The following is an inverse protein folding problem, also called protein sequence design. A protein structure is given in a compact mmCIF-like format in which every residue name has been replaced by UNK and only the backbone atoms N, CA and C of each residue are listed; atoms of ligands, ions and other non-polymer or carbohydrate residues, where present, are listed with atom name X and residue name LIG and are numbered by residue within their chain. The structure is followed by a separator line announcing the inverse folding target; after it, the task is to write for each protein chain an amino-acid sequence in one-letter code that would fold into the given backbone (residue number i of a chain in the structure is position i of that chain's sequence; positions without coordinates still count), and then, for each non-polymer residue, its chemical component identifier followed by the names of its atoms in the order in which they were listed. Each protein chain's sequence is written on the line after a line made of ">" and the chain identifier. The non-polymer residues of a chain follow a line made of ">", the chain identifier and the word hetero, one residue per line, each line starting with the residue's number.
data_IF_529913799535
#
_entry.id   IF_529913799535
#
_cell.length_a   1.000
_cell.length_b   1.000
_cell.length_c   1.000
_cell.angle_alpha   90.00
_cell.angle_beta   90.00
_cell.angle_gamma   90.00
#
_symmetry.space_group_name_H-M   'P 1'
#
loop_
_entity.id
_entity.type
_entity.pdbx_description
1 polymer ?
#
# COMPACT_ATOMS: atom_id res chain seq x y z
N UNK A 1 -13.72 -84.96 10.02
CA UNK A 1 -14.73 -84.18 9.08
C UNK A 1 -15.72 -83.34 9.71
N UNK A 2 -15.57 -81.89 9.38
CA UNK A 2 -16.69 -81.25 9.72
C UNK A 2 -17.08 -80.32 10.74
N UNK A 3 -17.04 -79.42 11.13
CA UNK A 3 -16.91 -78.21 10.29
C UNK A 3 -16.34 -76.99 10.99
N UNK A 4 -15.61 -75.70 10.10
CA UNK A 4 -15.30 -74.90 10.62
C UNK A 4 -16.27 -74.20 11.21
N UNK A 5 -15.92 -72.90 11.87
CA UNK A 5 -17.10 -72.11 12.15
C UNK A 5 -16.50 -70.51 11.34
N UNK A 6 -17.53 -69.70 10.97
CA UNK A 6 -17.67 -68.42 10.34
C UNK A 6 -17.89 -67.75 10.98
N UNK A 7 -17.00 -66.70 11.26
CA UNK A 7 -17.39 -64.93 11.69
C UNK A 7 -16.18 -64.42 11.41
N UNK A 8 -16.71 -63.39 10.26
CA UNK A 8 -16.29 -61.88 9.69
C UNK A 8 -16.94 -60.90 9.34
N UNK A 9 -16.01 -60.29 10.37
CA UNK A 9 -16.28 -58.89 11.50
C UNK A 9 -15.76 -57.86 10.02
N UNK A 10 -16.94 -57.26 9.63
CA UNK A 10 -16.49 -56.09 9.09
C UNK A 10 -16.65 -54.93 9.52
N UNK A 11 -15.28 -54.55 10.01
CA UNK A 11 -15.22 -53.30 10.41
C UNK A 11 -14.90 -51.87 9.06
N UNK A 12 -15.92 -51.02 9.83
CA UNK A 12 -16.42 -49.86 8.73
C UNK A 12 -15.25 -48.98 9.09
N UNK A 13 -14.68 -48.89 8.58
CA UNK A 13 -13.76 -47.23 9.05
C UNK A 13 -14.43 -46.13 8.58
N UNK A 14 -15.30 -45.60 9.75
CA UNK A 14 -15.86 -43.88 8.97
C UNK A 14 -14.36 -43.32 8.62
N UNK A 15 -13.88 -42.58 7.82
CA UNK A 15 -13.17 -41.22 7.52
C UNK A 15 -14.36 -40.08 8.36
N UNK A 16 -13.20 -39.51 9.67
CA UNK A 16 -14.08 -38.14 9.59
C UNK A 16 -13.45 -37.47 8.64
N UNK A 17 -13.97 -36.53 7.63
CA UNK A 17 -13.76 -35.33 6.95
C UNK A 17 -13.51 -33.95 8.38
N UNK A 18 -12.42 -33.72 8.89
CA UNK A 18 -11.83 -32.68 9.20
C UNK A 18 -11.97 -31.85 8.34
N UNK A 19 -13.19 -30.67 8.69
CA UNK A 19 -13.13 -29.41 7.66
C UNK A 19 -12.37 -28.74 8.81
N UNK A 20 -10.96 -28.79 7.50
CA UNK A 20 -9.54 -27.52 8.24
C UNK A 20 -10.57 -25.62 8.15
N UNK A 21 -11.05 -25.31 8.98
CA UNK A 21 -11.82 -23.80 9.17
C UNK A 21 -10.37 -23.29 9.29
N UNK A 22 -9.72 -22.49 8.03
CA UNK A 22 -9.27 -21.59 7.78
C UNK A 22 -9.56 -20.41 8.13
N UNK A 23 -9.46 -19.94 9.62
CA UNK A 23 -9.75 -18.73 9.89
C UNK A 23 -8.98 -17.31 9.54
N UNK A 24 -9.03 -16.73 8.68
CA UNK A 24 -8.37 -15.74 8.39
C UNK A 24 -8.46 -14.74 9.78
N UNK A 25 -7.25 -14.49 10.35
CA UNK A 25 -6.45 -13.41 10.95
C UNK A 25 -7.42 -12.43 10.16
N UNK A 26 -7.96 -11.34 10.54
CA UNK A 26 -8.10 -10.00 10.19
C UNK A 26 -6.71 -9.63 10.12
N UNK A 27 -6.00 -9.64 9.36
CA UNK A 27 -4.76 -9.06 8.83
C UNK A 27 -4.08 -7.34 9.00
N UNK A 28 -3.40 -6.94 9.79
CA UNK A 28 -2.56 -6.17 9.57
C UNK A 28 -2.80 -5.54 8.42
N UNK A 29 -3.13 -3.52 8.91
CA UNK A 29 -2.83 -2.68 8.04
C UNK A 29 -1.17 -2.51 7.37
N UNK A 30 -1.53 -2.89 5.68
CA UNK A 30 -0.18 -2.78 4.75
C UNK A 30 -0.22 -1.68 4.54
N UNK A 31 0.98 -1.23 4.94
CA UNK A 31 1.49 0.24 4.02
C UNK A 31 2.21 0.52 2.66
N UNK A 32 1.83 0.53 1.93
CA UNK A 32 3.20 0.82 0.69
C UNK A 32 2.95 2.01 0.25
N UNK A 33 4.37 2.15 0.24
CA UNK A 33 4.73 3.51 -0.22
C UNK A 33 5.90 3.51 -1.73
N UNK A 34 5.88 4.05 -2.42
CA UNK A 34 6.48 3.84 -4.19
C UNK A 34 6.47 2.85 -4.41
N UNK A 35 5.27 1.56 -4.34
CA UNK A 35 5.73 0.43 -4.65
C UNK A 35 6.35 -0.73 -3.58
N UNK A 36 7.00 -0.13 -2.78
CA UNK A 36 7.52 -0.43 -1.17
C UNK A 36 6.83 -0.90 -0.33
N UNK A 37 6.71 -2.18 0.58
CA UNK A 37 5.98 -2.33 1.59
C UNK A 37 6.91 -1.99 2.78
N UNK A 38 6.27 -0.97 3.53
CA UNK A 38 6.92 -0.58 4.82
C UNK A 38 6.58 -1.43 6.33
N UNK A 39 7.77 -2.26 6.19
CA UNK A 39 7.54 -3.30 7.71
C UNK A 39 7.45 -3.14 8.99
N UNK A 40 7.06 -3.28 9.61
CA UNK A 40 6.97 -2.70 11.52
C UNK A 40 6.09 -1.58 11.36
N UNK A 41 4.88 -1.34 10.45
CA UNK A 41 3.83 -0.26 10.72
C UNK A 41 3.31 -0.53 11.99
N UNK A 42 2.85 -1.12 12.43
CA UNK A 42 1.63 -1.04 13.66
C UNK A 42 0.25 -0.42 13.00
N UNK A 43 0.29 -0.17 12.04
CA UNK A 43 -1.51 0.37 12.22
C UNK A 43 -2.38 -0.11 11.92
N UNK A 44 -3.12 0.81 12.18
CA UNK A 44 -4.28 0.69 12.47
C UNK A 44 -5.29 1.66 11.89
N UNK A 45 -6.80 1.65 12.41
CA UNK A 45 -7.45 2.39 11.81
C UNK A 45 -8.07 3.20 13.10
N UNK A 46 -8.36 4.48 12.98
CA UNK A 46 -9.33 5.45 14.34
C UNK A 46 -10.03 6.12 13.27
N UNK A 47 -11.13 6.09 13.75
CA UNK A 47 -12.35 7.41 12.94
C UNK A 47 -12.24 7.33 11.72
N UNK A 48 -12.28 6.55 11.04
CA UNK A 48 -11.66 5.91 9.36
C UNK A 48 -10.82 5.96 9.05
N UNK A 49 -9.76 6.36 9.57
CA UNK A 49 -7.90 7.17 9.75
C UNK A 49 -7.00 6.24 9.80
N UNK A 50 -6.03 6.09 8.61
CA UNK A 50 -5.32 5.35 9.49
C UNK A 50 -3.97 5.84 9.71
N UNK A 51 -3.47 5.31 11.18
CA UNK A 51 -3.10 5.97 11.86
C UNK A 51 -1.64 5.30 11.94
N UNK A 52 -0.29 5.81 11.67
CA UNK A 52 0.76 4.91 11.52
C UNK A 52 1.51 5.44 12.74
N UNK A 53 2.73 5.04 13.12
CA UNK A 53 3.92 5.51 13.90
C UNK A 53 4.75 6.44 13.09
N UNK A 54 5.47 7.29 13.35
CA UNK A 54 6.14 8.77 13.12
C UNK A 54 6.84 8.59 11.88
N UNK A 55 7.80 7.60 12.23
CA UNK A 55 9.07 6.56 11.48
C UNK A 55 8.46 5.93 9.77
N UNK A 56 6.97 5.63 9.94
CA UNK A 56 6.38 4.91 8.60
C UNK A 56 6.54 6.35 7.48
N UNK A 57 6.22 7.56 8.32
CA UNK A 57 6.01 8.91 7.21
C UNK A 57 7.68 9.66 6.72
N UNK A 58 8.28 8.71 7.50
CA UNK A 58 9.99 9.22 6.67
C UNK A 58 9.88 8.19 5.61
N UNK A 59 9.76 7.50 5.30
CA UNK A 59 9.53 6.51 3.54
C UNK A 59 8.95 7.61 2.82
N UNK A 60 8.58 8.74 2.69
CA UNK A 60 7.58 9.14 1.64
C UNK A 60 8.40 10.06 1.08
N UNK A 61 8.80 9.77 -0.16
CA UNK A 61 9.98 10.69 -0.76
C UNK A 61 9.77 12.39 -0.37
N UNK A 62 11.30 13.11 -0.04
CA UNK A 62 11.25 14.11 0.23
C UNK A 62 10.94 14.78 1.62
N UNK A 63 10.38 13.67 2.37
CA UNK A 63 10.01 14.31 3.69
C UNK A 63 11.22 13.98 4.71
N UNK A 64 10.95 15.04 5.85
CA UNK A 64 11.63 15.35 7.36
C UNK A 64 10.98 15.45 8.16
N UNK A 65 10.91 14.28 9.24
CA UNK A 65 10.05 14.22 10.29
C UNK A 65 10.85 14.57 12.07
N UNK A 66 10.56 15.16 12.62
CA UNK A 66 11.43 15.59 14.02
C UNK A 66 9.92 15.94 14.99
N UNK A 67 10.21 14.84 16.37
CA UNK A 67 9.54 15.26 17.27
C UNK A 67 10.08 16.44 18.57
N UNK A 68 9.72 16.87 19.10
CA UNK A 68 9.60 17.69 20.21
C UNK A 68 9.27 17.17 21.39
N UNK A 69 9.87 16.80 22.20
CA UNK A 69 8.51 16.39 23.20
C UNK A 69 8.90 17.19 24.52
N UNK A 70 8.93 18.47 24.72
CA UNK A 70 8.29 19.17 25.76
C UNK A 70 7.16 20.17 25.29
N UNK A 71 6.56 20.24 23.68
CA UNK A 71 5.77 21.46 23.07
C UNK A 71 5.03 19.91 22.70
N UNK A 72 5.35 18.39 23.16
CA UNK A 72 4.34 17.37 22.33
C UNK A 72 3.88 17.52 20.95
N UNK A 73 4.61 18.41 19.82
CA UNK A 73 5.02 18.56 18.62
C UNK A 73 5.66 17.54 18.00
N UNK A 74 4.83 17.28 17.23
CA UNK A 74 5.32 16.56 15.61
C UNK A 74 5.54 17.77 13.97
N UNK A 75 7.14 18.10 13.64
CA UNK A 75 7.15 18.76 12.60
C UNK A 75 7.56 18.02 11.71
N UNK A 76 6.91 18.07 10.87
CA UNK A 76 7.33 17.63 9.25
C UNK A 76 7.27 18.49 8.06
N UNK A 77 8.94 18.10 6.99
CA UNK A 77 9.05 19.25 6.39
C UNK A 77 8.81 18.29 4.83
N UNK A 78 8.22 19.28 4.07
CA UNK A 78 8.54 18.82 2.48
C UNK A 78 8.27 19.92 1.74
N UNK A 79 9.67 19.88 1.03
CA UNK A 79 10.23 20.97 0.57
C UNK A 79 9.66 22.36 1.23
N UNK A 80 9.16 23.62 0.94
CA UNK A 80 8.61 24.52 1.37
C UNK A 80 7.41 24.20 2.82
N UNK A 81 6.77 23.48 2.61
CA UNK A 81 5.95 23.03 2.96
C UNK A 81 6.15 22.27 4.66
N UNK A 82 5.88 23.28 5.70
CA UNK A 82 6.11 22.82 7.20
C UNK A 82 4.81 22.40 7.63
N UNK A 83 4.50 20.94 8.22
CA UNK A 83 3.23 20.68 8.75
C UNK A 83 3.57 20.54 10.68
N UNK A 84 3.00 21.09 11.20
CA UNK A 84 3.25 20.77 12.43
C UNK A 84 2.05 20.49 13.54
N UNK A 85 1.60 19.23 13.91
CA UNK A 85 0.71 18.35 14.51
C UNK A 85 1.18 18.08 16.56
N UNK A 86 0.29 18.97 16.97
CA UNK A 86 0.51 18.85 18.38
C UNK A 86 -0.11 17.70 19.30
N UNK A 87 0.03 16.52 19.66
CA UNK A 87 -0.76 15.75 19.93
C UNK A 87 -1.58 16.08 20.81
N UNK A 88 -2.53 15.22 20.89
CA UNK A 88 -4.17 15.30 21.33
C UNK A 88 -4.82 16.31 20.63
N UNK A 89 -4.34 17.55 19.86
CA UNK A 89 -5.12 18.00 19.16
C UNK A 89 -5.70 18.08 17.85
N UNK A 90 -6.51 18.27 17.82
CA UNK A 90 -7.88 18.03 16.23
C UNK A 90 -7.42 18.88 15.38
N UNK A 91 -6.33 19.62 15.25
CA UNK A 91 -5.96 20.61 14.26
C UNK A 91 -4.42 20.69 14.11
N UNK A 92 -3.95 20.79 12.99
CA UNK A 92 -2.65 21.03 12.44
C UNK A 92 -2.12 22.45 11.78
N UNK A 93 -1.23 22.73 11.92
CA UNK A 93 -0.56 23.96 11.68
C UNK A 93 0.01 23.77 10.01
N UNK A 94 -0.15 24.29 8.74
CA UNK A 94 0.45 23.68 7.99
C UNK A 94 0.87 25.45 7.30
N UNK A 95 1.62 25.19 6.24
CA UNK A 95 2.16 26.80 5.40
C UNK A 95 1.22 27.54 4.41
N UNK A 96 -0.31 27.16 4.65
CA UNK A 96 -1.65 27.67 4.59
C UNK A 96 -2.27 28.10 5.20
N UNK A 97 -1.83 27.66 6.56
CA UNK A 97 -2.72 28.04 7.51
C UNK A 97 -3.36 26.62 9.12
N UNK A 98 -3.83 26.62 9.20
CA UNK A 98 -4.92 25.74 10.46
C UNK A 98 -6.01 24.97 9.51
N UNK A 99 -5.73 23.80 10.12
CA UNK A 99 -6.74 22.53 9.19
C UNK A 99 -7.09 21.48 10.31
N UNK A 100 -8.16 21.42 10.10
CA UNK A 100 -9.09 20.93 11.10
C UNK A 100 -8.69 19.03 10.72
N UNK A 101 -8.58 18.21 11.59
CA UNK A 101 -8.14 16.62 11.76
C UNK A 101 -9.36 16.20 12.03
N UNK A 102 -9.75 14.80 11.41
CA UNK A 102 -10.77 14.07 12.19
C UNK A 102 -9.74 13.54 13.20
N UNK A 103 -9.04 12.56 13.18
CA UNK A 103 -7.69 12.05 14.28
C UNK A 103 -6.72 12.62 14.63
N UNK A 104 -6.01 12.86 16.07
CA UNK A 104 -5.20 13.63 16.19
C UNK A 104 -4.15 13.25 16.11
N UNK A 105 -2.59 13.51 15.84
CA UNK A 105 -1.49 12.76 16.55
C UNK A 105 -1.94 12.41 18.10
N UNK A 106 -0.91 11.24 18.12
CA UNK A 106 -1.14 10.87 19.67
C UNK A 106 -0.08 10.06 19.89
N UNK A 107 0.63 10.01 21.05
CA UNK A 107 1.66 8.90 21.61
C UNK A 107 0.90 8.04 22.26
N UNK A 108 1.20 6.77 21.86
CA UNK A 108 0.85 5.70 22.13
C UNK A 108 1.26 5.05 22.49
N UNK A 109 1.38 3.65 23.50
CA UNK A 109 2.63 2.82 23.89
C UNK A 109 4.29 3.20 23.20
N UNK A 110 4.44 4.36 23.38
CA UNK A 110 5.91 5.18 23.60
C UNK A 110 6.30 5.14 21.71
N UNK A 111 5.05 4.95 21.21
CA UNK A 111 5.15 5.76 19.57
C UNK A 111 4.44 6.86 19.20
N UNK A 112 4.56 7.46 18.79
CA UNK A 112 4.16 8.99 18.17
C UNK A 112 3.01 8.13 17.11
N UNK A 113 1.60 8.50 17.33
CA UNK A 113 1.17 7.64 15.69
C UNK A 113 0.54 9.16 15.45
N UNK A 114 0.24 8.99 13.70
CA UNK A 114 0.27 10.44 13.35
C UNK A 114 -1.09 9.60 12.01
N UNK A 115 -1.72 10.75 11.67
CA UNK A 115 -2.83 10.49 10.69
C UNK A 115 -1.75 10.30 9.20
N UNK A 116 -1.93 9.99 8.43
CA UNK A 116 -1.22 9.34 7.23
C UNK A 116 -1.75 10.05 6.00
N UNK A 117 -2.67 9.67 5.89
CA UNK A 117 -3.14 10.62 5.06
C UNK A 117 -3.11 11.95 4.71
N UNK A 118 -3.37 12.88 6.07
CA UNK A 118 -3.17 13.93 5.85
C UNK A 118 -1.71 14.39 5.86
N UNK A 119 -0.95 14.16 6.32
CA UNK A 119 0.53 13.87 5.90
C UNK A 119 1.08 14.01 5.25
N UNK A 120 0.65 13.23 4.19
CA UNK A 120 1.27 12.55 2.68
C UNK A 120 0.93 13.09 2.06
N UNK A 121 -0.93 13.86 1.67
CA UNK A 121 -1.33 14.79 1.44
C UNK A 121 -1.14 15.88 0.92
N UNK A 122 -0.90 16.68 2.05
CA UNK A 122 -0.52 18.32 1.98
C UNK A 122 1.02 18.22 2.08
N UNK A 123 1.84 16.95 2.22
CA UNK A 123 3.42 16.53 1.57
C UNK A 123 3.17 16.21 0.23
N UNK A 124 2.03 16.60 -0.81
CA UNK A 124 1.66 16.38 -2.25
C UNK A 124 2.31 15.25 -2.63
N UNK A 125 1.88 13.88 -1.61
CA UNK A 125 1.50 12.37 -1.93
C UNK A 125 -0.13 12.12 -1.93
N UNK A 126 -0.24 11.11 -3.28
CA UNK A 126 -1.43 10.14 -3.30
C UNK A 126 -1.24 8.71 -2.56
N UNK A 127 -2.77 9.55 -1.51
CA UNK A 127 -3.36 7.90 -1.08
C UNK A 127 -4.49 7.30 -1.33
N UNK A 128 -4.51 5.99 -1.09
CA UNK A 128 -5.46 5.35 -1.73
C UNK A 128 -5.73 4.34 -0.42
N UNK A 129 -6.87 3.74 0.05
CA UNK A 129 -7.02 2.67 0.36
C UNK A 129 -8.23 1.73 -0.08
N UNK A 130 -6.86 0.34 -0.03
CA UNK A 130 -7.63 -0.71 -0.76
C UNK A 130 -8.42 -1.55 0.75
N UNK A 131 -9.83 -1.63 0.65
CA UNK A 131 -10.30 -2.59 1.41
C UNK A 131 -10.18 -3.87 1.37
N UNK A 132 -10.07 -4.28 0.33
CA UNK A 132 -10.29 -5.67 -0.45
C UNK A 132 -9.19 -6.43 0.54
N UNK A 133 -8.09 -5.91 -0.09
CA UNK A 133 -6.29 -6.26 0.71
C UNK A 133 -6.25 -5.46 2.01
N UNK A 134 -6.49 -4.52 2.21
CA UNK A 134 -6.20 -3.81 3.81
C UNK A 134 -5.15 -3.28 3.78
N UNK A 135 -4.89 -2.30 2.29
CA UNK A 135 -3.48 -1.74 2.15
C UNK A 135 -3.38 -0.35 1.82
N UNK A 136 -3.19 0.42 2.55
CA UNK A 136 -2.69 1.95 2.33
C UNK A 136 -1.60 2.16 1.41
N UNK A 137 -2.37 2.86 0.28
CA UNK A 137 -0.92 2.86 -0.56
C UNK A 137 -0.35 4.15 -0.80
N UNK A 138 0.74 5.29 -0.60
CA UNK A 138 0.65 6.37 -0.83
C UNK A 138 2.03 6.25 -1.66
N UNK A 139 1.68 7.37 -2.85
CA UNK A 139 2.12 7.34 -4.16
C UNK A 139 3.11 9.06 -3.84
N UNK A 140 4.06 9.28 -4.01
CA UNK A 140 4.82 10.22 -4.74
C UNK A 140 6.04 10.20 -5.49
N UNK A 141 5.74 10.60 -7.04
CA UNK A 141 6.24 10.75 -8.12
C UNK A 141 7.22 11.83 -8.10
N UNK A 142 8.52 11.15 -7.75
CA UNK A 142 9.77 12.19 -8.21
C UNK A 142 9.56 13.30 -9.39
N UNK A 143 9.71 14.62 -8.82
CA UNK A 143 9.77 15.63 -9.53
C UNK A 143 10.44 15.51 -11.25
N UNK A 144 11.77 14.39 -11.25
CA UNK A 144 12.26 13.94 -12.26
C UNK A 144 11.75 13.09 -13.57
N UNK A 145 10.83 12.30 -12.74
CA UNK A 145 9.61 11.65 -13.64
C UNK A 145 8.97 11.97 -13.88
N UNK A 146 8.00 13.33 -13.59
CA UNK A 146 7.06 13.53 -14.07
C UNK A 146 7.19 14.38 -15.04
N UNK A 147 8.62 15.26 -15.12
CA UNK A 147 9.21 16.20 -16.02
C UNK A 147 9.43 14.69 -17.46
N UNK A 148 10.12 14.00 -17.42
CA UNK A 148 10.31 13.10 -18.57
C UNK A 148 8.46 12.64 -18.80
N UNK A 149 8.30 12.11 -18.13
CA UNK A 149 6.84 11.89 -18.68
C UNK A 149 5.82 12.94 -19.49
N UNK A 150 6.14 13.81 -19.30
CA UNK A 150 5.50 14.96 -19.83
C UNK A 150 6.45 15.71 -21.18
N UNK A 151 7.71 15.28 -21.41
CA UNK A 151 8.85 16.04 -21.93
C UNK A 151 8.79 15.88 -23.65
N UNK A 152 7.77 15.76 -23.97
CA UNK A 152 7.29 15.38 -25.67
C UNK A 152 8.00 14.63 -26.45
N UNK A 153 8.88 13.73 -25.56
CA UNK A 153 9.22 12.12 -26.35
C UNK A 153 9.08 10.99 -26.07
N UNK A 154 7.84 10.38 -27.32
CA UNK A 154 7.38 9.24 -26.38
C UNK A 154 8.05 8.20 -26.12
N UNK A 155 9.58 7.91 -26.62
CA UNK A 155 10.11 7.05 -25.72
C UNK A 155 10.93 7.19 -24.35
N UNK A 156 10.91 8.40 -23.93
CA UNK A 156 11.34 8.85 -22.95
C UNK A 156 9.99 9.01 -21.46
N UNK A 157 8.87 9.40 -22.62
CA UNK A 157 7.29 9.20 -21.73
C UNK A 157 7.43 8.13 -20.91
N UNK A 158 6.90 6.96 -22.26
CA UNK A 158 6.98 5.58 -21.62
C UNK A 158 7.86 4.90 -20.63
N UNK A 159 9.59 5.21 -20.98
CA UNK A 159 10.28 4.76 -19.59
C UNK A 159 9.91 5.30 -18.73
N UNK A 160 9.25 6.59 -18.28
CA UNK A 160 8.89 7.00 -17.42
C UNK A 160 7.68 6.88 -16.41
N UNK A 161 6.74 6.28 -17.43
CA UNK A 161 5.70 5.27 -16.67
C UNK A 161 6.15 4.29 -16.23
N UNK A 162 6.41 3.58 -16.75
CA UNK A 162 7.09 2.69 -16.03
C UNK A 162 7.40 2.31 -14.74
N UNK A 163 7.99 3.62 -14.59
CA UNK A 163 8.93 3.96 -13.11
C UNK A 163 8.13 4.79 -11.96
N UNK A 164 6.46 4.79 -12.78
CA UNK A 164 5.88 5.32 -11.67
C UNK A 164 5.11 4.75 -10.76
N UNK A 165 5.42 5.09 -9.52
CA UNK A 165 4.45 4.35 -8.28
C UNK A 165 3.19 3.94 -8.68
N UNK A 166 2.93 2.70 -8.55
CA UNK A 166 1.22 2.03 -8.73
C UNK A 166 0.63 2.21 -6.99
N UNK A 167 -0.85 1.74 -7.64
CA UNK A 167 -1.74 1.80 -6.19
C UNK A 167 -2.63 0.86 -7.26
N UNK A 168 -2.99 -0.11 -6.51
CA UNK A 168 -4.09 -1.35 -6.99
C UNK A 168 -5.70 -1.45 -6.27
N UNK A 169 -6.17 -1.05 -6.86
CA UNK A 169 -7.84 -1.27 -6.22
C UNK A 169 -8.46 -2.75 -6.64
N UNK A 170 -7.65 -3.22 -7.05
CA UNK A 170 -7.80 -4.90 -7.18
C UNK A 170 -7.63 -5.85 -6.79
N UNK A 171 -7.27 -7.53 -6.66
CA UNK A 171 -6.75 -8.10 -6.05
C UNK A 171 -6.09 -8.42 -7.21
N UNK A 172 -4.53 -8.25 -6.88
CA UNK A 172 -3.29 -8.74 -7.77
C UNK A 172 -3.43 -10.14 -8.07
N UNK A 173 -3.35 -10.03 -9.41
CA UNK A 173 -2.91 -11.84 -9.61
C UNK A 173 -1.27 -12.04 -9.60
N UNK A 174 -1.52 -13.23 -9.33
CA UNK A 174 0.18 -13.37 -9.47
C UNK A 174 0.13 -14.88 -10.48
N UNK A 175 1.36 -14.88 -11.34
CA UNK A 175 1.53 -15.33 -12.49
C UNK A 175 1.47 -16.95 -11.76
N UNK A 176 1.08 -18.30 -12.67
CA UNK A 176 1.67 -19.34 -12.09
C UNK A 176 2.94 -19.49 -12.03
N UNK A 177 3.47 -20.13 -11.27
CA UNK A 177 5.61 -20.16 -11.23
C UNK A 177 5.92 -21.00 -12.56
N UNK A 178 5.34 -21.84 -13.22
CA UNK A 178 5.00 -22.42 -14.64
C UNK A 178 4.84 -21.94 -15.67
N UNK A 179 4.68 -20.51 -15.58
CA UNK A 179 4.36 -19.79 -16.45
C UNK A 179 5.13 -19.08 -16.69
N UNK A 180 6.29 -18.77 -15.89
CA UNK A 180 7.41 -17.75 -16.03
C UNK A 180 8.72 -18.13 -16.19
N UNK A 181 8.57 -19.68 -16.83
CA UNK A 181 10.01 -20.27 -17.05
C UNK A 181 10.13 -19.98 -18.53
N UNK A 182 11.25 -19.20 -18.91
CA UNK A 182 11.93 -18.87 -19.82
C UNK A 182 11.09 -17.47 -20.38
N UNK A 183 9.97 -16.58 -19.45
CA UNK A 183 9.68 -15.19 -20.11
C UNK A 183 10.77 -14.36 -19.79
N UNK A 184 9.66 -13.60 -20.57
CA UNK A 184 10.72 -11.75 -21.13
C UNK A 184 9.41 -11.07 -20.91
N UNK A 185 9.38 -9.89 -20.05
CA UNK A 185 8.80 -9.08 -19.69
C UNK A 185 8.59 -8.19 -20.88
N UNK A 186 6.87 -8.39 -21.25
CA UNK A 186 6.05 -7.60 -22.46
C UNK A 186 5.59 -6.49 -22.27
N UNK A 187 6.05 -5.53 -22.78
CA UNK A 187 5.10 -4.34 -22.28
C UNK A 187 4.89 -3.74 -23.88
N UNK A 188 3.04 -3.66 -23.74
CA UNK A 188 2.64 -2.81 -24.72
C UNK A 188 1.71 -1.63 -24.80
N UNK A 189 2.08 -0.82 -25.42
CA UNK A 189 2.00 0.70 -25.28
C UNK A 189 0.97 0.54 -26.85
N UNK A 190 -0.15 1.16 -26.60
CA UNK A 190 -0.76 2.06 -27.84
C UNK A 190 0.05 3.51 -28.34
N UNK A 191 -0.22 3.20 -29.58
CA UNK A 191 0.25 4.09 -30.84
C UNK A 191 0.15 4.69 -30.22
N UNK A 192 1.16 6.04 -30.13
CA UNK A 192 1.18 7.67 -29.51
C UNK A 192 1.23 7.37 -28.24
N UNK A 193 0.75 6.65 -27.25
CA UNK A 193 0.39 6.69 -26.39
C UNK A 193 1.51 6.45 -24.89
N UNK A 194 1.59 7.14 -23.94
CA UNK A 194 2.62 6.60 -22.57
C UNK A 194 2.22 6.44 -21.54
N UNK A 195 0.62 7.14 -21.27
CA UNK A 195 -0.22 6.82 -20.14
C UNK A 195 -1.01 5.70 -20.07
N UNK A 196 -1.54 4.78 -20.67
CA UNK A 196 -1.74 3.42 -20.52
C UNK A 196 -0.81 2.49 -21.37
N UNK A 197 -0.47 1.07 -20.76
CA UNK A 197 0.01 -0.01 -21.06
C UNK A 197 -0.37 -1.24 -20.44
N UNK A 198 -0.07 -2.31 -20.78
CA UNK A 198 -0.55 -3.83 -20.59
C UNK A 198 1.27 -4.52 -20.25
N UNK A 199 1.40 -5.11 -18.82
CA UNK A 199 2.50 -5.88 -18.99
C UNK A 199 1.84 -7.40 -18.64
N UNK A 200 2.61 -8.23 -19.81
CA UNK A 200 2.28 -9.65 -19.68
C UNK A 200 3.58 -10.19 -18.79
N UNK A 201 2.87 -11.20 -17.74
CA UNK A 201 3.52 -11.94 -16.64
C UNK A 201 3.31 -13.17 -16.94
N UNK A 202 3.85 -14.05 -17.46
CA UNK A 202 3.04 -15.41 -17.06
C UNK A 202 1.90 -15.74 -18.35
N UNK A 203 1.04 -15.87 -17.44
CA UNK A 203 -0.50 -16.21 -17.81
C UNK A 203 -1.05 -14.67 -17.03
N UNK A 204 -0.62 -13.64 -16.50
CA UNK A 204 -1.30 -12.89 -16.48
C UNK A 204 -1.30 -11.68 -17.27
N UNK A 205 -2.35 -10.74 -17.06
CA UNK A 205 -2.26 -10.00 -18.16
C UNK A 205 -2.53 -7.99 -16.79
N UNK A 206 -2.00 -7.39 -16.91
CA UNK A 206 -2.31 -6.51 -16.39
C UNK A 206 -2.01 -4.73 -16.95
N UNK A 207 -3.36 -4.05 -16.45
CA UNK A 207 -3.48 -2.91 -16.95
C UNK A 207 -3.37 -1.57 -16.20
N UNK A 208 -2.49 -0.67 -16.57
CA UNK A 208 -2.01 0.67 -16.06
C UNK A 208 -2.13 1.68 -16.82
N UNK A 209 -3.06 3.13 -16.07
CA UNK A 209 -2.92 3.89 -16.53
C UNK A 209 -2.38 4.92 -15.42
N UNK A 210 -1.21 5.48 -15.92
CA UNK A 210 -0.41 6.74 -15.44
C UNK A 210 -1.99 7.84 -15.45
N UNK A 211 -2.61 8.49 -14.10
CA UNK A 211 -3.36 9.49 -13.78
C UNK A 211 -2.52 10.89 -13.10
N UNK A 212 -2.60 11.92 -13.44
CA UNK A 212 -2.41 12.85 -12.20
C UNK A 212 -3.52 12.61 -11.14
N UNK A 213 -3.09 12.70 -10.17
CA UNK A 213 -3.65 12.95 -8.90
C UNK A 213 -4.57 14.10 -8.87
N UNK A 214 -5.90 13.86 -8.18
CA UNK A 214 -6.68 15.00 -8.19
C UNK A 214 -5.86 16.15 -6.72
N UNK A 215 -5.41 17.11 -6.73
CA UNK A 215 -5.52 17.88 -5.98
C UNK A 215 -5.68 19.35 -6.26
#
# INVERSE_FOLDING_TARGET
>A
MNKLASLVCASILTLAVVSEDTTFAAGGIEVIVNNAAVQGTSAYLADGTTMVPLNVVQHIPGISVSWNNETKTVTVMSGSEVIRLTAGQKTASTGSGTVALSTPAILQKGHIMVPLRFIAEVSGAYVIWNPGSRTVYVSKADSRLKERLTSGNLTEARRAALQLPCVSMIRDLEPTPSSLEGQSFTYYFPEGEYSRFLIWSGDVVSYYEAANAPY
#
